data_IF_169202320744
#
_entry.id   IF_169202320744
#
_cell.length_a   1.000
_cell.length_b   1.000
_cell.length_c   1.000
_cell.angle_alpha   90.00
_cell.angle_beta   90.00
_cell.angle_gamma   90.00
#
_symmetry.space_group_name_H-M   'P 1'
#
loop_
_entity.id
_entity.type
_entity.pdbx_description
1 polymer ?
#
# COMPACT_ATOMS: atom_id res chain seq x y z
N UNK A 1 -9.88 0.24 -8.46
CA UNK A 1 -8.96 -0.71 -9.23
C UNK A 1 -7.51 -0.21 -8.87
N UNK A 2 -7.39 0.87 -9.79
CA UNK A 2 -5.86 1.93 -10.08
C UNK A 2 -5.67 2.67 -8.87
N UNK A 3 -6.53 2.97 -7.55
CA UNK A 3 -6.28 3.80 -6.03
C UNK A 3 -5.18 2.59 -5.54
N UNK A 4 -6.17 1.30 -5.78
CA UNK A 4 -5.71 -0.01 -4.59
C UNK A 4 -4.42 -0.58 -5.02
N UNK A 5 -4.30 -0.44 -6.27
CA UNK A 5 -2.48 -0.95 -7.13
C UNK A 5 -1.64 -0.02 -6.69
N UNK A 6 -2.06 1.08 -6.61
CA UNK A 6 -1.19 2.25 -6.74
C UNK A 6 -0.88 2.51 -4.86
N UNK A 7 -1.54 1.97 -3.77
CA UNK A 7 -1.72 2.40 -2.53
C UNK A 7 -0.72 0.42 -1.91
N UNK A 8 -0.72 -0.42 -2.76
CA UNK A 8 -0.17 -1.49 -2.76
C UNK A 8 1.51 -1.42 -3.06
N UNK A 9 1.54 -0.47 -4.18
CA UNK A 9 2.67 -0.24 -5.01
C UNK A 9 3.66 0.48 -3.63
N UNK A 10 2.87 1.40 -3.03
CA UNK A 10 3.83 2.83 -2.70
C UNK A 10 3.76 2.54 -1.07
N UNK A 11 3.07 0.94 -0.64
CA UNK A 11 3.65 0.71 0.55
C UNK A 11 4.80 -0.49 0.52
N UNK A 12 5.45 -0.77 -0.76
CA UNK A 12 6.12 -2.09 -0.57
C UNK A 12 6.75 -0.68 -2.12
N UNK A 13 7.73 -0.87 -2.78
CA UNK A 13 8.46 -0.60 -3.94
C UNK A 13 8.12 1.26 -3.88
N UNK A 14 7.18 1.68 -3.92
CA UNK A 14 7.43 3.18 -3.16
C UNK A 14 8.49 3.83 -2.59
N UNK A 15 8.14 2.68 -1.06
CA UNK A 15 9.30 3.03 0.19
C UNK A 15 10.92 3.30 -0.60
N UNK A 16 10.98 2.99 -1.33
CA UNK A 16 12.16 2.83 -2.38
C UNK A 16 12.88 4.64 -2.63
N UNK A 17 11.41 5.32 -2.61
CA UNK A 17 12.18 6.83 -3.05
C UNK A 17 12.10 7.86 -1.71
N UNK A 18 11.15 7.60 -0.89
CA UNK A 18 11.42 7.96 0.22
C UNK A 18 12.74 8.28 1.05
N UNK A 19 13.93 7.88 1.24
CA UNK A 19 15.17 8.02 1.63
C UNK A 19 15.82 9.59 0.80
N UNK A 20 15.51 9.20 -0.66
CA UNK A 20 15.94 10.35 -1.38
C UNK A 20 15.16 11.68 -0.93
N UNK A 21 14.00 11.54 -0.37
CA UNK A 21 13.25 12.71 -0.34
C UNK A 21 12.95 13.41 1.37
N UNK A 22 13.77 12.41 2.29
CA UNK A 22 13.83 12.76 3.39
C UNK A 22 12.46 12.19 4.20
N UNK A 23 11.83 10.90 3.91
CA UNK A 23 10.70 10.76 4.27
C UNK A 23 11.47 8.72 5.12
N UNK A 24 10.99 8.68 6.00
CA UNK A 24 11.07 7.95 6.90
C UNK A 24 10.10 6.42 6.34
N UNK A 25 10.42 5.15 5.95
CA UNK A 25 10.03 4.21 5.83
C UNK A 25 8.69 3.95 6.14
N UNK A 26 7.86 3.26 6.33
CA UNK A 26 6.83 2.47 6.98
C UNK A 26 7.79 0.95 7.41
N UNK A 27 7.52 0.82 8.65
CA UNK A 27 7.93 -0.03 9.76
C UNK A 27 6.91 -1.57 8.98
N UNK A 28 7.90 -3.01 9.02
CA UNK A 28 6.91 -3.80 8.43
C UNK A 28 5.92 -4.09 8.83
N UNK A 29 5.81 -4.05 9.88
CA UNK A 29 4.48 -4.39 10.75
C UNK A 29 3.32 -3.22 10.47
N UNK A 30 3.35 -2.09 10.03
CA UNK A 30 2.90 -1.30 9.40
C UNK A 30 1.97 -1.47 8.40
N UNK A 31 3.22 -1.70 7.39
CA UNK A 31 3.15 -2.53 5.76
C UNK A 31 1.95 -3.72 5.97
N UNK A 32 2.39 -4.91 6.53
CA UNK A 32 1.52 -5.99 6.67
C UNK A 32 0.03 -5.34 7.17
N UNK A 33 0.32 -4.66 8.02
CA UNK A 33 -1.04 -3.82 8.52
C UNK A 33 -2.01 -3.43 7.06
N UNK A 34 -1.41 -2.88 6.86
CA UNK A 34 -2.46 -1.72 5.14
C UNK A 34 -2.52 -2.97 4.37
N UNK A 35 -1.60 -3.80 4.30
CA UNK A 35 -1.71 -4.97 3.21
C UNK A 35 -3.39 -5.67 3.52
N UNK A 36 -3.25 -5.90 4.79
CA UNK A 36 -4.57 -6.32 5.34
C UNK A 36 -5.78 -5.62 4.69
N UNK A 37 -5.21 -4.20 5.13
CA UNK A 37 -6.57 -3.65 5.02
C UNK A 37 -6.92 -3.50 3.42
N UNK A 38 -6.01 -3.07 2.47
CA UNK A 38 -6.25 -3.30 1.32
C UNK A 38 -6.96 -4.32 0.49
N UNK A 39 -6.63 -5.73 1.53
CA UNK A 39 -7.33 -6.46 0.97
C UNK A 39 -8.85 -6.79 0.80
N UNK A 40 -9.72 -5.80 2.08
CA UNK A 40 -10.71 -5.87 2.20
C UNK A 40 -11.47 -4.83 1.28
N UNK A 41 -11.08 -3.69 0.16
CA UNK A 41 -11.49 -2.90 -0.25
C UNK A 41 -11.95 -3.74 -1.74
N UNK A 42 -13.40 -3.92 -1.68
CA UNK A 42 -14.78 -4.06 -3.08
C UNK A 42 -15.34 -3.25 -3.00
N UNK A 43 -15.88 -3.33 -4.49
CA UNK A 43 -16.75 -2.36 -4.90
C UNK A 43 -17.65 -3.03 -6.05
N UNK A 44 -19.13 -2.85 -5.65
CA UNK A 44 -19.94 -3.41 -6.43
C UNK A 44 -19.55 -5.18 -5.81
N UNK A 45 -19.20 -5.67 -4.96
CA UNK A 45 -18.80 -6.87 -4.51
C UNK A 45 -17.81 -7.42 -5.08
N UNK A 46 -17.03 -7.20 -6.09
CA UNK A 46 -16.03 -7.36 -6.98
C UNK A 46 -14.93 -6.93 -5.87
N UNK A 47 -13.71 -7.78 -5.45
CA UNK A 47 -13.07 -7.66 -4.85
C UNK A 47 -11.89 -6.27 -5.67
N UNK A 48 -11.16 -5.35 -4.95
CA UNK A 48 -10.42 -4.66 -5.93
C UNK A 48 -8.53 -4.19 -5.74
N UNK A 49 -8.69 -5.60 -4.70
CA UNK A 49 -7.28 -5.66 -4.53
C UNK A 49 -6.50 -6.79 -5.59
#
# INVERSE_FOLDING_TARGET
KAVVQFLKWAIRDGQKMEAALDYAPLPNAVVEKVDRALKQISCKGKSLY
#
